data_IF_675562256106
#
_entry.id   IF_675562256106
#
_cell.length_a   1.000
_cell.length_b   1.000
_cell.length_c   1.000
_cell.angle_alpha   90.00
_cell.angle_beta   90.00
_cell.angle_gamma   90.00
#
_symmetry.space_group_name_H-M   'P 1'
#
loop_
_entity.id
_entity.type
_entity.pdbx_description
1 polymer ?
#
# COMPACT_ATOMS: atom_id res chain seq x y z
N UNK A 1 5.90 19.59 14.76
CA UNK A 1 6.15 17.98 14.15
C UNK A 1 7.71 18.05 14.02
N UNK A 2 8.30 16.79 13.34
CA UNK A 2 10.20 16.64 13.31
C UNK A 2 9.96 15.92 12.43
N UNK A 3 10.14 16.07 11.07
CA UNK A 3 10.45 14.73 10.15
C UNK A 3 12.09 14.77 9.76
N UNK A 4 11.94 13.46 9.20
CA UNK A 4 13.50 12.56 9.25
C UNK A 4 13.31 12.34 8.12
N UNK A 5 14.66 12.08 7.14
CA UNK A 5 14.61 11.69 5.95
C UNK A 5 14.51 10.03 6.04
N UNK A 6 14.62 9.06 5.13
CA UNK A 6 14.83 7.48 5.35
C UNK A 6 15.62 7.16 4.24
N UNK A 7 16.35 6.44 4.52
CA UNK A 7 17.03 6.22 5.42
C UNK A 7 18.16 7.31 6.18
N UNK A 8 18.22 7.03 7.46
CA UNK A 8 18.76 8.19 8.40
C UNK A 8 19.69 7.75 8.97
N UNK A 9 20.91 8.73 9.54
CA UNK A 9 22.13 8.20 10.24
C UNK A 9 21.35 8.05 11.69
N UNK A 10 20.10 8.38 12.22
CA UNK A 10 19.86 8.63 13.24
C UNK A 10 19.37 6.80 14.29
N UNK A 11 19.27 6.07 13.18
CA UNK A 11 19.05 5.07 13.66
C UNK A 11 20.29 3.79 13.08
N UNK A 12 19.76 2.84 13.77
CA UNK A 12 21.06 1.57 13.33
C UNK A 12 20.69 1.07 11.84
N UNK A 13 19.51 0.77 11.66
CA UNK A 13 18.83 0.20 10.62
C UNK A 13 19.35 1.23 9.13
N UNK A 14 18.97 2.35 9.23
CA UNK A 14 19.45 3.53 8.31
C UNK A 14 20.63 3.68 8.24
N UNK A 15 21.74 3.59 9.50
CA UNK A 15 23.11 3.51 8.49
C UNK A 15 23.38 2.71 8.24
N UNK A 16 22.89 0.91 8.20
CA UNK A 16 23.16 0.17 7.77
C UNK A 16 22.49 -0.16 6.13
N UNK A 17 21.39 0.63 6.00
CA UNK A 17 20.91 0.82 4.25
C UNK A 17 21.87 1.62 4.03
N UNK A 18 22.97 3.11 4.57
CA UNK A 18 23.70 4.09 4.18
C UNK A 18 24.73 3.71 3.34
N UNK A 19 25.37 2.26 4.81
CA UNK A 19 26.60 2.28 4.51
C UNK A 19 26.88 1.13 3.02
N UNK A 20 25.72 0.10 3.19
CA UNK A 20 25.51 -0.81 1.73
C UNK A 20 25.44 0.49 0.62
N UNK A 21 24.25 1.01 0.51
CA UNK A 21 24.45 2.07 -0.56
C UNK A 21 24.03 3.34 -0.17
N UNK A 22 25.27 4.53 -0.24
CA UNK A 22 25.24 5.68 0.11
C UNK A 22 24.13 6.78 -0.42
N UNK A 23 23.76 6.53 -2.37
CA UNK A 23 23.07 6.86 -2.86
C UNK A 23 21.59 6.50 -2.94
N UNK A 24 21.25 5.39 -2.35
CA UNK A 24 19.96 5.02 -2.11
C UNK A 24 19.13 5.38 -2.14
N UNK A 25 17.59 5.73 -2.91
CA UNK A 25 16.34 6.26 -2.86
C UNK A 25 16.09 6.00 -1.67
N UNK A 26 16.01 4.83 -0.76
CA UNK A 26 15.44 4.59 0.10
C UNK A 26 13.82 3.88 -0.41
N UNK A 27 12.97 3.41 0.85
CA UNK A 27 12.01 3.01 0.47
C UNK A 27 10.89 3.08 1.50
N UNK A 28 9.24 2.97 1.34
CA UNK A 28 8.28 2.76 2.61
C UNK A 28 9.14 1.59 3.22
N UNK A 29 9.28 0.59 3.23
CA UNK A 29 9.64 -1.18 3.67
C UNK A 29 11.01 -0.48 4.75
N UNK A 30 12.02 0.18 4.40
CA UNK A 30 12.73 0.74 5.02
C UNK A 30 12.46 1.75 6.27
N UNK A 31 11.52 2.95 5.60
CA UNK A 31 11.24 3.53 6.82
C UNK A 31 10.33 3.06 7.87
N UNK A 32 9.61 1.97 7.31
CA UNK A 32 8.90 0.94 8.54
C UNK A 32 9.71 0.48 9.55
N UNK A 33 10.81 -0.07 8.60
CA UNK A 33 12.05 -0.73 9.53
C UNK A 33 12.51 0.40 10.81
N UNK A 34 13.28 1.57 10.40
CA UNK A 34 13.39 2.39 11.05
C UNK A 34 12.21 2.86 12.08
N UNK A 35 11.30 2.87 11.47
CA UNK A 35 9.64 3.60 12.85
C UNK A 35 9.87 2.29 13.88
N UNK A 36 10.14 1.31 13.23
CA UNK A 36 9.86 0.23 14.37
C UNK A 36 11.03 -0.31 15.31
N UNK A 37 12.15 0.23 14.46
CA UNK A 37 13.48 0.19 15.54
C UNK A 37 12.93 1.51 16.76
N UNK A 38 12.80 2.53 16.39
CA UNK A 38 12.71 3.69 17.04
C UNK A 38 11.48 3.33 18.52
N UNK A 39 10.57 2.71 17.97
CA UNK A 39 9.45 2.37 18.80
C UNK A 39 10.03 1.36 20.19
N UNK A 40 10.37 0.36 19.50
CA UNK A 40 11.32 -0.85 20.33
C UNK A 40 11.91 -0.70 21.17
N UNK A 41 12.92 0.76 20.78
CA UNK A 41 13.95 1.13 21.40
C UNK A 41 13.24 2.33 23.17
N UNK A 42 12.16 3.05 22.38
CA UNK A 42 11.76 3.94 23.54
C UNK A 42 10.15 3.66 23.93
N UNK A 43 10.37 2.98 25.42
CA UNK A 43 8.61 2.57 26.18
C UNK A 43 7.64 3.56 25.69
N UNK A 44 7.55 5.05 25.36
CA UNK A 44 7.45 5.98 25.00
C UNK A 44 6.87 6.01 23.92
N UNK A 45 7.60 5.92 23.22
CA UNK A 45 6.88 6.00 21.78
C UNK A 45 6.14 4.92 21.42
N UNK A 46 5.53 5.45 20.28
CA UNK A 46 3.85 4.62 19.59
C UNK A 46 4.47 4.46 18.36
N UNK A 47 4.49 3.56 17.14
CA UNK A 47 4.49 3.65 16.05
C UNK A 47 3.03 3.09 15.30
N UNK A 48 2.54 3.88 14.36
CA UNK A 48 1.45 3.99 13.65
C UNK A 48 1.81 4.22 12.28
N UNK A 49 1.33 3.03 11.98
CA UNK A 49 1.31 2.66 10.20
C UNK A 49 0.14 3.24 9.88
N UNK A 50 0.23 3.47 8.68
CA UNK A 50 -0.88 4.37 8.20
C UNK A 50 -1.09 3.74 6.94
N UNK A 51 -0.68 2.53 6.09
CA UNK A 51 -1.38 1.22 4.90
C UNK A 51 -0.80 0.08 5.06
N UNK A 52 -1.30 -0.21 4.42
CA UNK A 52 -1.35 -2.19 4.31
C UNK A 52 -2.13 -2.88 5.27
N UNK A 53 -2.34 -2.59 6.27
CA UNK A 53 -3.47 -3.25 7.62
C UNK A 53 -4.92 -2.79 7.50
N UNK A 54 -5.46 -4.21 7.43
CA UNK A 54 -6.75 -4.29 7.64
C UNK A 54 -7.92 -3.88 8.69
N UNK A 55 -6.74 -2.97 9.82
CA UNK A 55 -7.57 -1.99 10.10
C UNK A 55 -8.06 -0.56 9.66
N UNK A 56 -6.42 -0.17 8.61
CA UNK A 56 -6.28 1.02 7.90
C UNK A 56 -7.56 0.73 6.88
N UNK A 57 -7.47 -0.24 6.07
CA UNK A 57 -8.70 -0.28 4.69
C UNK A 57 -9.38 0.10 5.52
N UNK A 58 -10.13 -0.91 6.53
CA UNK A 58 -11.40 -0.67 6.65
C UNK A 58 -11.58 0.52 7.52
N UNK A 59 -10.94 1.76 8.17
CA UNK A 59 -11.54 3.00 8.23
C UNK A 59 -11.52 3.50 7.23
N UNK A 60 -10.73 3.25 6.31
CA UNK A 60 -10.87 4.18 4.94
C UNK A 60 -12.21 4.02 3.83
N UNK A 61 -13.12 3.03 3.79
CA UNK A 61 -14.26 2.19 3.44
C UNK A 61 -15.45 3.50 3.71
N UNK A 62 -15.05 4.27 4.67
CA UNK A 62 -15.50 5.56 4.60
C UNK A 62 -15.95 6.85 3.39
N UNK A 63 -14.71 6.43 2.79
CA UNK A 63 -14.37 7.63 1.47
C UNK A 63 -15.58 6.84 0.44
N UNK A 64 -15.23 5.44 0.38
CA UNK A 64 -16.57 4.40 -0.54
C UNK A 64 -17.99 4.93 -0.30
N UNK A 65 -17.98 4.61 0.92
CA UNK A 65 -19.42 4.44 1.95
C UNK A 65 -19.90 6.04 0.85
N UNK A 66 -19.35 7.34 1.68
CA UNK A 66 -19.72 8.35 0.91
C UNK A 66 -20.10 8.74 -0.65
N UNK A 67 -19.33 8.10 -1.26
CA UNK A 67 -18.79 7.88 -2.74
C UNK A 67 -20.54 7.38 -3.00
N UNK A 68 -20.80 6.07 -3.01
CA UNK A 68 -22.09 5.75 -3.10
C UNK A 68 -23.44 6.65 -2.98
N UNK A 69 -23.26 7.36 -1.64
CA UNK A 69 -24.26 8.72 -1.35
C UNK A 69 -24.31 9.35 -1.81
N UNK A 70 -22.90 10.07 -2.19
CA UNK A 70 -23.33 11.22 -2.99
C UNK A 70 -23.60 10.91 -4.80
N UNK A 71 -22.94 9.91 -5.56
CA UNK A 71 -23.97 9.20 -6.64
C UNK A 71 -25.30 8.76 -6.66
N UNK A 72 -25.95 8.59 -5.49
CA UNK A 72 -27.21 8.35 -5.44
C UNK A 72 -27.70 9.69 -5.51
N UNK A 73 -27.21 10.26 -4.72
CA UNK A 73 -27.93 12.00 -4.82
C UNK A 73 -27.97 12.65 -5.96
N UNK A 74 -26.86 12.13 -6.89
CA UNK A 74 -27.16 12.53 -8.36
C UNK A 74 -27.77 11.59 -9.19
N UNK A 75 -27.87 10.62 -9.15
CA UNK A 75 -29.09 9.38 -9.56
C UNK A 75 -27.78 8.83 -10.65
N UNK A 76 -26.91 9.25 -10.18
CA UNK A 76 -25.78 8.10 -11.32
C UNK A 76 -25.28 6.90 -10.49
N UNK A 77 -24.43 6.30 -11.22
CA UNK A 77 -23.68 5.07 -10.61
C UNK A 77 -22.75 4.69 -11.77
N UNK A 78 -21.12 3.80 -11.23
CA UNK A 78 -20.27 4.01 -12.02
C UNK A 78 -20.16 2.98 -13.13
N UNK A 79 -19.50 2.74 -13.81
CA UNK A 79 -19.09 1.89 -14.54
C UNK A 79 -17.61 1.26 -14.25
N UNK A 80 -16.94 2.05 -13.98
CA UNK A 80 -15.59 2.19 -13.50
C UNK A 80 -14.90 2.60 -12.83
N UNK A 81 -14.31 2.04 -11.48
CA UNK A 81 -13.45 2.53 -10.50
C UNK A 81 -12.15 2.42 -10.63
N UNK A 82 -11.56 3.74 -11.00
CA UNK A 82 -10.08 4.10 -11.15
C UNK A 82 -9.49 4.20 -10.17
N UNK A 83 -8.23 3.74 -9.08
CA UNK A 83 -7.76 4.27 -8.36
C UNK A 83 -6.32 3.64 -8.34
N UNK A 84 -5.64 5.07 -7.76
CA UNK A 84 -3.83 4.73 -7.86
C UNK A 84 -3.67 3.70 -6.71
N UNK A 85 -3.08 2.90 -6.32
CA UNK A 85 -2.51 1.94 -5.40
C UNK A 85 -1.32 1.72 -4.97
N UNK A 86 -0.56 2.09 -4.12
CA UNK A 86 0.70 1.48 -3.48
C UNK A 86 0.82 0.42 -2.65
N UNK A 87 0.70 1.26 -0.97
CA UNK A 87 0.18 -0.02 -0.41
C UNK A 87 -1.49 -0.75 0.03
N UNK A 88 -2.05 -0.07 -1.04
CA UNK A 88 -3.65 -0.26 -0.94
C UNK A 88 -4.57 -0.04 -0.23
N UNK A 89 -4.06 1.09 0.73
CA UNK A 89 -5.19 0.91 2.06
C UNK A 89 -6.35 2.09 1.01
N UNK A 90 -5.38 3.41 0.38
CA UNK A 90 -6.60 4.56 -0.33
C UNK A 90 -7.52 3.43 -1.18
N UNK A 91 -6.85 3.09 -1.86
CA UNK A 91 -7.33 2.11 -3.37
C UNK A 91 -8.57 1.37 -2.54
N UNK A 92 -8.57 0.33 -1.65
CA UNK A 92 -9.32 -0.19 -0.80
C UNK A 92 -10.95 0.53 -0.09
N UNK A 93 -10.28 1.58 0.78
CA UNK A 93 -11.29 2.85 1.43
C UNK A 93 -12.19 2.90 0.34
N UNK A 94 -11.63 3.35 -1.38
CA UNK A 94 -12.86 3.67 -2.60
C UNK A 94 -13.38 2.58 -3.16
N UNK A 95 -12.42 1.50 -2.82
CA UNK A 95 -13.34 0.52 -4.25
C UNK A 95 -14.29 -0.52 -3.24
N UNK A 96 -14.07 -0.82 -1.98
CA UNK A 96 -14.39 -2.11 -0.95
C UNK A 96 -16.26 -1.70 -0.88
N UNK A 97 -16.22 -0.71 -0.62
CA UNK A 97 -18.56 -0.35 -0.87
C UNK A 97 -18.98 -0.98 -2.19
N UNK A 98 -18.35 -0.77 -2.69
CA UNK A 98 -18.80 -0.83 -4.54
C UNK A 98 -18.43 -2.47 -5.07
N UNK A 99 -17.57 -2.97 -4.51
CA UNK A 99 -17.17 -4.47 -4.86
C UNK A 99 -18.15 -5.42 -3.94
N UNK A 100 -18.80 -4.90 -2.60
CA UNK A 100 -20.03 -5.49 -1.64
C UNK A 100 -21.30 -5.09 -2.86
N UNK A 101 -21.36 -3.80 -3.50
CA UNK A 101 -22.54 -3.96 -4.19
C UNK A 101 -22.46 -4.93 -5.32
N UNK A 102 -21.23 -5.02 -6.33
CA UNK A 102 -21.43 -5.72 -7.22
C UNK A 102 -21.52 -7.55 -6.55
N UNK A 103 -21.17 -7.71 -5.52
CA UNK A 103 -21.50 -9.01 -5.04
C UNK A 103 -22.86 -9.22 -4.12
N UNK A 104 -23.74 -8.15 -3.50
CA UNK A 104 -25.09 -8.27 -2.88
C UNK A 104 -26.06 -7.85 -3.76
N UNK A 105 -25.49 -6.96 -4.48
CA UNK A 105 -26.78 -6.16 -5.50
C UNK A 105 -26.61 -6.30 -7.47
N UNK A 106 -25.93 -7.30 -7.66
CA UNK A 106 -26.24 -7.83 -8.85
C UNK A 106 -25.25 -6.40 -9.79
N UNK A 107 -24.44 -5.50 -8.96
CA UNK A 107 -23.78 -4.71 -9.98
C UNK A 107 -22.94 -5.28 -10.75
N UNK A 108 -22.12 -4.62 -11.65
CA UNK A 108 -20.99 -4.70 -12.62
C UNK A 108 -19.71 -4.05 -12.69
N UNK A 109 -19.77 -3.25 -11.63
CA UNK A 109 -18.52 -1.64 -11.93
C UNK A 109 -17.12 -2.76 -11.77
N UNK A 110 -16.68 -2.33 -13.45
CA UNK A 110 -15.19 -2.45 -13.28
C UNK A 110 -14.56 -1.62 -12.13
N UNK A 111 -13.69 -2.26 -11.11
CA UNK A 111 -12.78 -1.65 -10.18
C UNK A 111 -11.43 -2.18 -10.60
N UNK A 112 -10.28 -0.91 -11.11
CA UNK A 112 -9.00 -0.94 -11.31
C UNK A 112 -8.26 -0.22 -10.42
N UNK A 113 -7.08 -1.13 -10.03
CA UNK A 113 -5.99 -0.75 -9.23
C UNK A 113 -4.77 -0.26 -10.30
N UNK A 114 -4.68 1.06 -10.46
CA UNK A 114 -3.17 1.19 -11.00
C UNK A 114 -2.22 1.72 -10.17
N UNK A 115 -0.70 1.10 -10.29
CA UNK A 115 0.08 0.80 -9.87
C UNK A 115 1.23 1.55 -10.78
N UNK A 116 2.06 2.18 -10.05
CA UNK A 116 3.65 2.62 -10.69
C UNK A 116 4.42 1.64 -11.95
N UNK A 117 5.02 1.71 -12.44
CA UNK A 117 5.97 0.19 -13.11
C UNK A 117 6.98 0.32 -12.66
N UNK A 118 7.82 1.26 -11.88
CA UNK A 118 8.55 1.19 -10.46
C UNK A 118 8.69 0.19 -9.07
N UNK A 119 7.34 -0.09 -9.16
CA UNK A 119 6.50 -1.08 -8.05
C UNK A 119 5.80 -1.58 -8.28
N UNK A 120 5.59 -2.78 -9.37
CA UNK A 120 4.16 -2.80 -9.59
C UNK A 120 4.23 -4.60 -8.86
N UNK A 121 3.68 -4.09 -7.74
CA UNK A 121 3.33 -5.51 -6.90
C UNK A 121 2.10 -6.02 -7.48
N UNK A 122 1.24 -5.98 -7.57
CA UNK A 122 -0.38 -6.37 -8.29
C UNK A 122 0.56 -7.23 -9.25
N UNK A 123 0.92 -6.34 -10.45
CA UNK A 123 1.16 -6.91 -11.64
C UNK A 123 2.61 -7.59 -11.99
N UNK A 124 3.46 -8.22 -11.50
CA UNK A 124 4.53 -8.15 -11.58
C UNK A 124 4.95 -8.99 -9.74
N UNK A 125 4.45 -8.41 -9.28
CA UNK A 125 5.11 -9.54 -7.59
C UNK A 125 4.49 -10.57 -7.52
N UNK A 126 5.05 -11.25 -6.93
CA UNK A 126 4.48 -13.08 -6.35
C UNK A 126 3.56 -12.78 -5.25
N UNK A 127 1.88 -13.76 -5.36
CA UNK A 127 1.34 -13.58 -4.06
C UNK A 127 1.86 -15.10 -3.47
N UNK A 128 2.69 -14.46 -2.20
CA UNK A 128 3.06 -15.28 -1.34
C UNK A 128 3.30 -14.45 0.19
N UNK A 129 3.73 -14.95 0.96
CA UNK A 129 4.27 -14.42 2.49
C UNK A 129 5.48 -14.02 2.52
N UNK A 130 5.19 -12.39 2.91
CA UNK A 130 6.56 -11.73 3.22
C UNK A 130 6.56 -10.63 4.01
N UNK A 131 7.44 -9.89 4.90
CA UNK A 131 7.46 -9.18 5.74
C UNK A 131 6.85 -7.60 4.95
N UNK A 132 5.76 -6.82 6.03
CA UNK A 132 5.89 -5.78 6.11
C UNK A 132 7.01 -4.27 5.92
N UNK A 133 8.10 -4.93 6.08
CA UNK A 133 9.39 -3.99 6.50
C UNK A 133 10.74 -4.87 5.66
N UNK A 134 11.63 -4.25 5.24
CA UNK A 134 12.68 -4.21 4.69
C UNK A 134 13.80 -5.00 5.63
N UNK A 135 13.43 -5.28 7.05
CA UNK A 135 14.48 -6.23 7.74
C UNK A 135 13.76 -6.93 8.39
N UNK A 136 12.74 -7.33 8.42
CA UNK A 136 11.71 -8.15 8.71
C UNK A 136 11.06 -8.14 10.55
N UNK A 137 10.69 -6.99 10.54
CA UNK A 137 10.75 -6.64 12.16
C UNK A 137 9.21 -6.47 12.25
N UNK A 138 8.08 -6.43 10.87
CA UNK A 138 7.27 -6.30 11.49
C UNK A 138 5.97 -8.14 10.87
N UNK A 139 4.66 -7.97 10.92
CA UNK A 139 4.62 -9.43 11.11
C UNK A 139 4.94 -10.04 9.64
N UNK A 140 4.59 -11.17 9.34
CA UNK A 140 4.82 -12.04 8.19
C UNK A 140 3.46 -11.76 7.54
N UNK A 141 3.26 -11.48 6.57
CA UNK A 141 1.36 -11.11 5.89
C UNK A 141 1.75 -12.06 4.51
N UNK A 142 0.51 -12.67 4.00
CA UNK A 142 0.26 -12.93 2.79
C UNK A 142 -0.46 -11.79 1.63
N UNK A 143 0.69 -11.98 0.67
CA UNK A 143 0.97 -10.13 -0.24
C UNK A 143 0.85 -10.42 -1.18
N UNK A 144 0.40 -10.07 -2.62
CA UNK A 144 1.31 -9.52 -3.61
C UNK A 144 2.76 -9.00 -3.28
N UNK A 145 3.94 -9.21 -3.34
CA UNK A 145 5.11 -8.95 -3.03
C UNK A 145 6.22 -8.98 -4.33
N UNK A 146 7.07 -7.73 -4.39
CA UNK A 146 8.48 -7.75 -5.21
C UNK A 146 9.47 -8.40 -4.56
N UNK A 147 8.98 -8.57 -3.00
CA UNK A 147 10.17 -8.82 -2.19
C UNK A 147 10.45 -7.64 -0.81
N UNK A 148 10.67 -8.31 0.15
CA UNK A 148 10.79 -7.23 1.34
C UNK A 148 12.28 -6.34 1.17
N UNK A 149 13.34 -6.56 0.30
CA UNK A 149 14.75 -6.01 0.26
C UNK A 149 14.48 -4.95 -0.74
N UNK A 150 13.11 -5.14 -2.15
CA UNK A 150 13.38 -4.22 -3.22
C UNK A 150 13.21 -2.69 -2.67
N UNK A 151 13.98 -2.33 -3.58
CA UNK A 151 14.09 -0.87 -3.00
C UNK A 151 14.15 -0.28 -4.72
N UNK A 152 12.18 0.46 -4.84
CA UNK A 152 11.94 1.02 -6.13
C UNK A 152 12.67 2.05 -6.41
N UNK A 153 12.65 2.23 -7.72
CA UNK A 153 13.48 3.31 -8.61
C UNK A 153 13.22 4.81 -8.06
N UNK A 154 13.75 5.45 -7.98
CA UNK A 154 13.26 7.51 -7.32
C UNK A 154 12.27 7.97 -8.24
N UNK A 155 11.49 7.53 -8.16
CA UNK A 155 9.53 8.11 -8.79
C UNK A 155 9.34 9.13 -7.99
N UNK A 156 8.83 10.16 -8.48
CA UNK A 156 8.26 11.23 -7.51
C UNK A 156 6.64 10.47 -7.21
N UNK A 157 6.76 9.86 -6.58
CA UNK A 157 5.40 9.11 -5.43
C UNK A 157 5.22 9.70 -3.90
N UNK A 158 3.81 9.97 -3.68
CA UNK A 158 3.60 10.48 -2.55
C UNK A 158 3.37 9.07 -1.57
N UNK A 159 3.61 8.18 -1.23
CA UNK A 159 3.44 6.63 -0.79
C UNK A 159 3.41 5.98 -1.33
N UNK A 160 3.64 5.88 -2.65
CA UNK A 160 3.55 4.54 -3.84
C UNK A 160 4.70 3.89 -4.04
N UNK A 161 5.65 3.63 -3.74
CA UNK A 161 7.23 3.36 -3.34
C UNK A 161 7.38 2.17 -2.15
N UNK A 162 6.57 1.05 -2.66
CA UNK A 162 6.16 -0.11 -1.45
C UNK A 162 6.29 -1.34 -2.22
N UNK A 163 7.06 -2.10 -1.58
CA UNK A 163 7.07 -3.32 -2.20
C UNK A 163 5.83 -4.77 -2.26
N UNK A 164 5.12 -4.02 -1.17
CA UNK A 164 4.01 -5.33 -0.97
C UNK A 164 2.81 -4.78 -0.92
N UNK A 165 1.54 -5.48 -1.78
CA UNK A 165 -0.19 -5.04 -1.44
C UNK A 165 -0.52 -5.23 -0.34
N UNK A 166 -1.57 -4.46 0.17
CA UNK A 166 -1.98 -4.69 1.69
C UNK A 166 -3.00 -6.16 1.11
N UNK A 167 -3.04 -7.29 2.58
CA UNK A 167 -3.59 -8.65 2.08
C UNK A 167 -4.83 -8.89 1.37
N UNK A 168 -5.55 -8.06 1.82
CA UNK A 168 -6.92 -8.49 1.34
C UNK A 168 -6.86 -7.70 0.24
N UNK A 169 -6.77 -6.54 -0.46
CA UNK A 169 -6.52 -6.37 -1.75
C UNK A 169 -5.54 -7.52 -2.83
N UNK A 170 -4.90 -8.07 -2.21
CA UNK A 170 -3.85 -8.72 -2.73
C UNK A 170 -5.33 -10.01 -2.83
N UNK A 171 -5.68 -10.41 -2.02
CA UNK A 171 -6.45 -11.59 -2.05
C UNK A 171 -8.22 -11.18 -2.65
N UNK A 172 -8.53 -10.17 -3.31
CA UNK A 172 -9.36 -9.75 -4.34
C UNK A 172 -8.69 -9.57 -5.39
N UNK A 173 -7.97 -9.89 -5.95
CA UNK A 173 -7.12 -9.88 -7.04
C UNK A 173 -6.72 -11.31 -7.30
N UNK A 174 -6.47 -12.19 -6.48
CA UNK A 174 -6.59 -13.04 -6.86
C UNK A 174 -7.81 -13.90 -7.27
N UNK A 175 -8.87 -13.27 -6.20
CA UNK A 175 -10.48 -13.74 -6.84
C UNK A 175 -10.98 -13.13 -7.84
N UNK A 176 -10.18 -12.47 -8.54
CA UNK A 176 -10.65 -11.62 -10.13
C UNK A 176 -11.57 -10.06 -9.35
N UNK A 177 -11.96 -10.15 -8.68
CA UNK A 177 -12.92 -9.02 -8.22
C UNK A 177 -12.07 -7.74 -8.49
N UNK A 178 -10.97 -7.49 -8.39
CA UNK A 178 -10.69 -6.50 -9.26
C UNK A 178 -9.53 -6.46 -10.32
N UNK A 179 -9.22 -5.96 -11.08
CA UNK A 179 -8.05 -5.65 -11.65
C UNK A 179 -7.03 -4.96 -11.77
N UNK A 180 -5.89 -5.22 -11.77
CA UNK A 180 -4.87 -4.28 -11.61
C UNK A 180 -3.95 -3.89 -13.70
N UNK A 181 -3.12 -2.20 -13.27
CA UNK A 181 -2.71 -2.47 -15.08
C UNK A 181 -1.01 -1.20 -13.90
N UNK A 182 -0.31 -1.18 -14.44
CA UNK A 182 0.95 -0.74 -14.11
C UNK A 182 1.04 0.22 -14.91
N UNK A 183 1.40 1.47 -14.89
CA UNK A 183 1.77 2.73 -15.76
C UNK A 183 2.99 3.44 -15.64
N UNK A 184 3.95 4.02 -16.79
CA UNK A 184 4.76 4.87 -16.63
C UNK A 184 5.02 6.04 -16.03
N UNK A 185 5.82 6.75 -15.03
CA UNK A 185 5.46 7.99 -15.04
C UNK A 185 6.26 8.97 -16.52
N UNK A 186 5.49 9.71 -16.75
CA UNK A 186 6.34 10.81 -17.81
C UNK A 186 6.93 11.70 -17.90
#
# INVERSE_FOLDING_TARGET
DRVYSSPSERTDIGKKFLSEDPETPGSLGIAISEAIEVAAKDEKTRYALGSVLNHVLMHQTIIGEEALKQLELTGDYPDVIVGCTGGGSNFAGLFTPFARENMQNNKSTVIRAVEPQACPSLTKGTYAYDFGDSVGMAPVVKMHTLGHSFVPDPIHAGGLRYHGMAPLVSAMYEEKLIEAEAIGQK
#
